data_IF_397908035996
#
_entry.id   IF_397908035996
#
_cell.length_a   1.000
_cell.length_b   1.000
_cell.length_c   1.000
_cell.angle_alpha   90.00
_cell.angle_beta   90.00
_cell.angle_gamma   90.00
#
_symmetry.space_group_name_H-M   'P 1'
#
loop_
_entity.id
_entity.type
_entity.pdbx_description
1 polymer ?
#
# COMPACT_ATOMS: atom_id res chain seq x y z
N UNK A 1 -32.49 27.27 39.02
CA UNK A 1 -32.18 26.65 38.17
C UNK A 1 -30.62 26.80 37.02
N UNK A 2 -30.71 27.98 36.67
CA UNK A 2 -30.00 29.11 35.76
C UNK A 2 -28.56 28.86 36.48
N UNK A 3 -27.76 28.19 37.30
CA UNK A 3 -26.42 28.54 37.53
C UNK A 3 -25.52 27.93 36.77
N UNK A 4 -25.22 26.78 35.97
CA UNK A 4 -24.54 26.15 35.55
C UNK A 4 -23.92 26.44 34.41
N UNK A 5 -24.07 27.53 33.50
CA UNK A 5 -24.21 27.63 31.96
C UNK A 5 -22.86 28.81 31.83
N UNK A 6 -22.67 29.84 32.94
CA UNK A 6 -21.25 30.58 32.20
C UNK A 6 -20.04 30.10 32.76
N UNK A 7 -19.72 29.21 32.10
CA UNK A 7 -18.08 28.62 31.99
C UNK A 7 -17.79 29.47 30.94
N UNK A 8 -17.44 30.74 31.36
CA UNK A 8 -16.34 32.08 30.61
C UNK A 8 -15.10 31.41 30.36
N UNK A 9 -14.94 30.02 29.41
CA UNK A 9 -13.60 29.70 29.33
C UNK A 9 -12.85 30.17 27.97
N UNK A 10 -11.78 30.95 28.44
CA UNK A 10 -11.28 31.56 27.54
C UNK A 10 -10.11 30.37 26.60
N UNK A 11 -10.48 31.10 25.17
CA UNK A 11 -9.34 30.32 24.14
C UNK A 11 -8.46 29.95 24.48
N UNK A 12 -7.64 30.45 25.37
CA UNK A 12 -6.01 30.17 25.96
C UNK A 12 -6.06 29.39 27.00
N UNK A 13 -7.30 29.21 27.62
CA UNK A 13 -7.13 28.43 29.14
C UNK A 13 -8.10 26.83 28.31
N UNK A 14 -8.70 26.63 27.43
CA UNK A 14 -8.93 25.73 26.33
C UNK A 14 -7.91 24.60 25.57
N UNK A 15 -6.34 25.66 25.24
CA UNK A 15 -5.77 25.43 24.59
C UNK A 15 -4.52 24.70 25.61
N UNK A 16 -4.71 25.51 26.79
CA UNK A 16 -3.54 25.07 28.09
C UNK A 16 -3.96 23.88 28.76
N UNK A 17 -5.63 23.60 29.09
CA UNK A 17 -6.46 21.95 29.44
C UNK A 17 -5.72 21.31 28.20
N UNK A 18 -5.98 21.44 27.10
CA UNK A 18 -5.82 20.41 25.66
C UNK A 18 -4.67 20.07 25.43
N UNK A 19 -3.35 20.98 26.13
CA UNK A 19 -1.72 20.34 26.28
C UNK A 19 -1.70 19.29 27.28
N UNK A 20 -2.51 19.39 28.53
CA UNK A 20 -2.22 18.55 29.45
C UNK A 20 -2.55 17.46 29.22
N UNK A 21 -4.28 17.36 28.33
CA UNK A 21 -4.43 15.68 27.91
C UNK A 21 -4.03 14.70 27.05
N UNK A 22 -2.77 15.73 26.23
CA UNK A 22 -1.95 15.39 24.97
C UNK A 22 -0.98 14.46 25.84
N UNK A 23 -0.27 14.96 26.70
CA UNK A 23 0.45 14.21 27.44
C UNK A 23 0.26 12.85 28.08
N UNK A 24 -1.12 12.39 28.48
CA UNK A 24 -1.50 11.69 28.83
C UNK A 24 -1.90 10.27 28.05
N UNK A 25 -2.40 10.61 26.77
CA UNK A 25 -2.96 9.94 25.88
C UNK A 25 -1.53 9.47 25.00
N UNK A 26 -0.45 9.98 24.94
CA UNK A 26 1.05 9.78 24.40
C UNK A 26 1.88 8.22 25.01
N UNK A 27 1.49 8.17 26.16
CA UNK A 27 2.24 6.90 26.71
C UNK A 27 2.01 5.68 25.98
N UNK A 28 0.41 5.46 25.62
CA UNK A 28 -0.14 3.77 25.21
C UNK A 28 0.12 3.98 23.80
N UNK A 29 0.52 5.18 22.82
CA UNK A 29 1.08 5.10 21.29
C UNK A 29 2.36 4.52 21.42
N UNK A 30 2.93 4.62 22.26
CA UNK A 30 4.40 4.08 21.85
C UNK A 30 4.84 2.62 22.61
N UNK A 31 3.75 2.30 23.21
CA UNK A 31 4.00 0.66 23.14
C UNK A 31 3.14 -0.08 22.26
N UNK A 32 2.17 0.63 21.56
CA UNK A 32 2.39 0.06 19.92
C UNK A 32 2.30 0.16 19.31
N UNK A 33 2.87 1.46 18.96
CA UNK A 33 4.51 1.50 17.63
C UNK A 33 5.27 0.69 17.96
N UNK A 34 5.75 -0.28 19.21
CA UNK A 34 7.06 -1.16 19.43
C UNK A 34 6.94 -2.33 18.51
N UNK A 35 5.31 -2.91 19.22
CA UNK A 35 4.54 -4.14 18.97
C UNK A 35 4.83 -4.21 16.94
N UNK A 36 4.94 -3.51 16.14
CA UNK A 36 5.44 -3.40 15.04
C UNK A 36 6.38 -3.60 14.53
N UNK A 37 7.80 -3.71 14.61
CA UNK A 37 8.94 -4.23 15.10
C UNK A 37 8.78 -5.79 14.77
N UNK A 38 7.92 -6.42 14.69
CA UNK A 38 8.23 -7.92 13.96
C UNK A 38 9.01 -8.21 12.66
N UNK A 39 10.27 -8.37 12.49
CA UNK A 39 11.49 -8.53 11.74
C UNK A 39 10.32 -9.11 10.82
N UNK A 40 10.11 -8.23 9.52
CA UNK A 40 10.11 -8.53 8.07
C UNK A 40 9.94 -9.81 7.42
N UNK A 41 9.47 -10.84 7.43
CA UNK A 41 9.61 -12.13 6.63
C UNK A 41 10.40 -12.25 6.03
N UNK A 42 11.14 -12.96 5.84
CA UNK A 42 12.49 -13.00 3.83
C UNK A 42 11.52 -13.09 2.95
N UNK A 43 11.55 -12.37 1.64
CA UNK A 43 11.21 -12.53 0.79
C UNK A 43 10.78 -13.80 0.27
N UNK A 44 9.48 -14.63 -0.31
CA UNK A 44 9.58 -15.76 -1.21
C UNK A 44 9.51 -15.71 -2.61
N UNK A 45 10.99 -16.46 -2.79
CA UNK A 45 11.41 -16.13 -4.06
C UNK A 45 10.85 -17.26 -5.12
N UNK A 46 10.11 -16.94 -6.47
CA UNK A 46 9.24 -18.02 -7.30
C UNK A 46 10.34 -17.58 -8.64
N UNK A 47 10.40 -18.80 -9.09
CA UNK A 47 11.07 -18.38 -10.82
C UNK A 47 9.49 -18.28 -11.40
N UNK A 48 9.09 -17.30 -12.17
CA UNK A 48 7.87 -17.56 -13.01
C UNK A 48 8.08 -17.15 -14.85
N UNK A 49 7.68 -17.92 -15.49
CA UNK A 49 7.92 -17.95 -16.65
C UNK A 49 6.59 -17.69 -17.40
N UNK A 50 6.53 -16.45 -18.68
CA UNK A 50 5.23 -16.50 -19.34
C UNK A 50 6.15 -15.77 -19.89
N UNK A 51 4.87 -15.31 -21.04
CA UNK A 51 5.35 -14.67 -22.96
C UNK A 51 4.33 -13.33 -23.07
N UNK A 52 5.28 -12.37 -23.19
CA UNK A 52 5.16 -10.96 -23.26
C UNK A 52 5.48 -10.63 -24.70
N UNK A 53 3.99 -9.98 -25.22
CA UNK A 53 4.62 -9.64 -26.84
C UNK A 53 4.59 -10.83 -27.77
N UNK A 54 4.88 -11.76 -27.53
CA UNK A 54 5.16 -12.62 -28.26
C UNK A 54 6.56 -13.22 -28.09
N UNK A 55 7.50 -12.88 -27.09
CA UNK A 55 8.65 -13.12 -26.58
C UNK A 55 8.61 -14.01 -25.13
N UNK A 56 9.09 -14.89 -24.96
CA UNK A 56 8.97 -15.59 -23.81
C UNK A 56 9.82 -14.91 -22.76
N UNK A 57 9.79 -14.94 -21.74
CA UNK A 57 10.41 -14.15 -20.48
C UNK A 57 10.61 -15.61 -19.13
N UNK A 58 11.65 -15.52 -18.01
CA UNK A 58 11.03 -16.18 -17.29
C UNK A 58 12.18 -15.45 -16.11
N UNK A 59 11.57 -15.02 -15.15
CA UNK A 59 11.85 -13.66 -13.70
C UNK A 59 11.72 -14.43 -12.78
N UNK A 60 13.15 -14.23 -11.85
CA UNK A 60 13.07 -14.64 -10.41
C UNK A 60 12.44 -13.34 -9.74
N UNK A 61 11.16 -13.63 -9.06
CA UNK A 61 10.56 -12.14 -8.46
C UNK A 61 10.24 -12.93 -7.11
N UNK A 62 9.62 -11.77 -5.71
CA UNK A 62 9.16 -12.30 -4.86
C UNK A 62 7.47 -12.64 -5.11
N UNK A 63 7.04 -13.54 -4.79
CA UNK A 63 5.91 -13.93 -4.95
C UNK A 63 4.51 -12.76 -4.53
N UNK A 64 4.97 -12.00 -4.11
CA UNK A 64 4.16 -10.86 -3.82
C UNK A 64 4.14 -9.55 -5.05
N UNK A 65 5.19 -9.99 -5.88
CA UNK A 65 5.37 -8.92 -6.91
C UNK A 65 4.00 -9.02 -8.02
N UNK A 66 3.40 -7.60 -7.74
CA UNK A 66 2.12 -7.51 -8.97
C UNK A 66 3.16 -7.61 -10.48
N UNK A 67 1.49 -8.17 -11.25
CA UNK A 67 2.10 -8.17 -12.69
C UNK A 67 2.55 -6.92 -13.16
N UNK A 68 1.91 -5.67 -13.15
CA UNK A 68 2.77 -4.56 -13.11
C UNK A 68 4.13 -4.31 -13.11
N UNK A 69 4.53 -4.56 -11.48
CA UNK A 69 5.65 -4.31 -11.00
C UNK A 69 6.83 -5.32 -11.66
N UNK A 70 6.63 -6.53 -12.42
CA UNK A 70 7.30 -7.42 -12.97
C UNK A 70 7.28 -6.43 -14.53
N UNK A 71 6.50 -6.30 -15.13
CA UNK A 71 6.52 -5.83 -16.56
C UNK A 71 7.30 -4.26 -16.36
N UNK A 72 6.99 -3.26 -15.64
CA UNK A 72 8.02 -2.40 -15.61
C UNK A 72 9.44 -2.13 -14.74
N UNK A 73 9.40 -2.88 -13.89
CA UNK A 73 10.90 -2.81 -12.89
C UNK A 73 11.68 -4.10 -13.11
N UNK A 74 11.08 -5.54 -13.52
CA UNK A 74 12.10 -6.38 -14.12
C UNK A 74 12.15 -6.33 -14.93
N UNK A 75 11.10 -6.10 -16.48
CA UNK A 75 11.34 -6.63 -17.95
C UNK A 75 11.33 -5.10 -18.61
N UNK A 76 11.93 -3.96 -17.67
CA UNK A 76 11.51 -2.42 -18.27
C UNK A 76 10.84 -2.00 -19.22
N UNK A 77 9.18 -2.45 -19.18
CA UNK A 77 8.41 -2.39 -20.25
C UNK A 77 7.81 -1.83 -19.83
N UNK A 78 7.59 -0.13 -19.92
CA UNK A 78 7.07 0.85 -19.58
C UNK A 78 5.98 1.31 -20.29
N UNK A 79 5.32 0.56 -21.21
CA UNK A 79 3.95 1.15 -22.21
C UNK A 79 2.75 1.20 -20.92
N UNK A 80 2.63 0.02 -19.94
CA UNK A 80 1.83 -0.40 -18.73
C UNK A 80 2.37 1.39 -17.80
N UNK A 81 1.55 1.86 -17.19
CA UNK A 81 1.46 3.10 -16.62
C UNK A 81 1.03 2.86 -14.55
N UNK A 82 1.98 3.20 -14.06
CA UNK A 82 1.66 3.46 -12.53
C UNK A 82 0.83 4.20 -12.45
N UNK A 83 -0.53 4.50 -12.41
CA UNK A 83 -0.98 5.41 -11.99
C UNK A 83 -1.66 5.62 -10.11
N UNK A 84 -2.67 4.81 -9.86
CA UNK A 84 -3.13 4.71 -8.78
C UNK A 84 -2.59 3.29 -7.75
N UNK A 85 -2.46 2.32 -8.35
CA UNK A 85 -1.93 1.13 -7.79
C UNK A 85 -3.03 0.62 -6.99
N UNK A 86 -4.00 0.79 -7.46
CA UNK A 86 -5.24 -0.11 -6.75
C UNK A 86 -6.49 -0.05 -7.20
N UNK A 87 -6.45 -0.37 -8.69
CA UNK A 87 -7.30 -0.43 -9.47
C UNK A 87 -8.40 0.48 -10.35
N UNK A 88 -8.27 2.15 -10.05
CA UNK A 88 -9.37 2.48 -9.75
C UNK A 88 -9.03 3.53 -11.64
N UNK A 89 -7.74 3.78 -12.14
CA UNK A 89 -7.32 5.00 -12.61
C UNK A 89 -7.29 4.03 -14.11
N UNK A 90 -7.16 2.70 -14.59
CA UNK A 90 -7.15 2.07 -15.54
C UNK A 90 -5.77 2.08 -16.23
N UNK A 91 -4.47 2.78 -15.64
CA UNK A 91 -3.41 3.27 -16.75
C UNK A 91 -2.64 1.82 -16.52
N UNK A 92 -3.04 0.95 -15.87
CA UNK A 92 -1.89 -0.60 -16.32
C UNK A 92 -2.76 -1.61 -16.77
N UNK A 93 -3.79 -1.34 -17.48
CA UNK A 93 -4.57 -2.16 -18.22
C UNK A 93 -3.56 -2.66 -19.09
N UNK A 94 -3.33 -4.37 -19.76
CA UNK A 94 -3.20 -4.92 -19.81
C UNK A 94 -3.98 -6.24 -20.61
N UNK A 95 -3.56 -6.76 -21.69
CA UNK A 95 -4.52 -7.95 -22.32
C UNK A 95 -3.73 -9.22 -22.13
N UNK A 96 -4.17 -10.52 -21.15
CA UNK A 96 -3.91 -11.90 -20.43
C UNK A 96 -4.77 -12.95 -21.19
N UNK A 97 -4.44 -13.74 -22.00
CA UNK A 97 -5.52 -14.77 -22.83
C UNK A 97 -6.57 -13.71 -23.21
N UNK A 98 -6.44 -13.04 -23.94
CA UNK A 98 -7.55 -12.05 -24.59
C UNK A 98 -8.41 -11.59 -23.61
N UNK A 99 -8.40 -11.49 -22.58
CA UNK A 99 -8.99 -10.96 -21.66
C UNK A 99 -8.02 -9.06 -21.32
N UNK A 100 -9.01 -8.20 -21.07
CA UNK A 100 -8.33 -6.98 -20.10
C UNK A 100 -8.24 -7.16 -18.67
N UNK A 101 -6.99 -6.98 -18.00
CA UNK A 101 -7.48 -6.75 -16.77
C UNK A 101 -6.00 -5.84 -16.47
N UNK A 102 -6.62 -5.34 -14.75
CA UNK A 102 -5.58 -4.10 -14.13
C UNK A 102 -4.39 -4.94 -13.25
N UNK A 103 -3.01 -4.86 -14.02
CA UNK A 103 -1.84 -4.97 -13.69
C UNK A 103 -1.55 -5.28 -12.16
N UNK A 104 -2.22 -4.39 -11.71
CA UNK A 104 -2.02 -3.87 -10.12
C UNK A 104 -2.46 -4.63 -9.18
N UNK A 105 -3.80 -5.16 -9.90
CA UNK A 105 -4.46 -6.46 -8.62
C UNK A 105 -4.29 -7.72 -9.08
N UNK A 106 -2.89 -7.73 -9.66
CA UNK A 106 -2.35 -9.29 -9.65
C UNK A 106 -1.52 -9.46 -10.18
N UNK A 107 -1.15 -10.41 -9.11
CA UNK A 107 0.64 -11.00 -9.12
C UNK A 107 1.42 -11.60 -10.17
N UNK A 108 2.51 -11.73 -10.56
CA UNK A 108 3.09 -11.95 -11.49
C UNK A 108 2.95 -13.63 -11.75
N UNK A 109 2.90 -14.36 -10.27
CA UNK A 109 3.01 -15.47 -10.17
C UNK A 109 1.74 -16.42 -10.38
N UNK A 110 0.47 -15.50 -10.68
CA UNK A 110 -1.02 -16.27 -11.16
C UNK A 110 -0.84 -16.30 -12.51
N UNK A 111 0.48 -16.13 -13.50
CA UNK A 111 0.22 -16.13 -14.87
C UNK A 111 1.84 -16.85 -15.39
N UNK A 112 2.01 -17.75 -14.66
CA UNK A 112 2.52 -18.73 -15.30
C UNK A 112 2.03 -19.44 -16.23
N UNK A 113 2.91 -19.19 -17.48
CA UNK A 113 1.98 -20.70 -18.51
C UNK A 113 2.36 -19.67 -20.34
#
# INVERSE_FOLDING_TARGET
MDSLLKLNITRRELLKAGAASAAAIAAPSVALAQAQDAPAQPPVMATVAFEVNGKPETLELDTRTSLLDALREHLHLTGTKKGCDHGQCGACTVIVDGRRINACLTLAVMHEG
#
